data_IF_287543945498
#
_entry.id   IF_287543945498
#
_cell.length_a   1.000
_cell.length_b   1.000
_cell.length_c   1.000
_cell.angle_alpha   90.00
_cell.angle_beta   90.00
_cell.angle_gamma   90.00
#
_symmetry.space_group_name_H-M   'P 1'
#
loop_
_entity.id
_entity.type
_entity.pdbx_description
1 polymer ?
#
# COMPACT_ATOMS: atom_id res chain seq x y z
N UNK A 1 10.22 3.66 -23.91
CA UNK A 1 9.47 3.76 -22.04
C UNK A 1 10.15 2.43 -20.87
N UNK A 2 10.46 3.48 -20.15
CA UNK A 2 11.71 2.47 -19.00
C UNK A 2 10.96 1.70 -17.85
N UNK A 3 9.75 2.39 -17.67
CA UNK A 3 8.75 2.47 -16.12
C UNK A 3 9.24 3.45 -14.97
N UNK A 4 8.48 2.95 -13.95
CA UNK A 4 8.60 4.17 -12.53
C UNK A 4 9.36 3.46 -11.34
N UNK A 5 9.99 3.86 -10.77
CA UNK A 5 10.69 3.22 -9.42
C UNK A 5 9.28 4.21 -7.99
N UNK A 6 8.47 2.82 -6.97
CA UNK A 6 7.89 3.46 -5.99
C UNK A 6 8.88 3.65 -4.63
N UNK A 7 8.70 5.24 -4.15
CA UNK A 7 9.07 5.92 -3.17
C UNK A 7 8.44 6.42 -2.11
N UNK A 8 8.23 6.63 -1.29
CA UNK A 8 7.72 7.19 -0.08
C UNK A 8 8.59 8.33 1.11
N UNK A 9 9.02 9.30 0.22
CA UNK A 9 9.97 10.26 0.65
C UNK A 9 10.05 10.62 2.42
N UNK A 10 8.65 11.03 2.46
CA UNK A 10 8.47 11.22 3.87
C UNK A 10 8.22 10.26 5.22
N UNK A 11 8.20 8.47 4.59
CA UNK A 11 7.95 7.74 5.55
C UNK A 11 9.68 6.85 5.55
N UNK A 12 10.05 6.70 6.78
CA UNK A 12 11.13 5.71 7.01
C UNK A 12 10.90 4.50 6.66
N UNK A 13 11.95 3.95 6.27
CA UNK A 13 12.00 2.36 6.01
C UNK A 13 11.54 1.21 7.27
N UNK A 14 11.58 1.69 8.25
CA UNK A 14 10.70 1.25 9.27
C UNK A 14 9.54 0.68 9.08
N UNK A 15 9.13 2.35 8.89
CA UNK A 15 7.31 1.86 8.63
C UNK A 15 7.20 1.59 7.19
N UNK A 16 7.46 1.54 6.58
CA UNK A 16 7.39 1.31 5.04
C UNK A 16 8.61 0.58 4.08
N UNK A 17 8.84 -0.69 3.57
CA UNK A 17 10.24 -1.15 3.21
C UNK A 17 9.62 -0.88 1.84
N UNK A 18 10.46 -0.55 1.12
CA UNK A 18 10.71 -0.96 -0.80
C UNK A 18 11.86 -1.86 -0.91
N UNK A 19 11.73 -3.07 -0.94
CA UNK A 19 12.75 -4.14 -1.81
C UNK A 19 12.46 -4.09 -3.38
N UNK A 20 13.46 -3.77 -4.15
CA UNK A 20 13.38 -4.07 -5.82
C UNK A 20 12.07 -3.41 -6.49
N UNK A 21 11.72 -2.57 -5.84
CA UNK A 21 10.94 -1.88 -6.25
C UNK A 21 9.10 -2.37 -5.93
N UNK A 22 8.99 -3.25 -5.09
CA UNK A 22 7.82 -4.06 -4.51
C UNK A 22 7.87 -3.12 -2.81
N UNK A 23 6.54 -2.73 -2.18
CA UNK A 23 6.41 -2.26 -0.87
C UNK A 23 5.98 -3.64 -0.43
N UNK A 24 6.71 -3.58 0.95
CA UNK A 24 6.45 -4.75 1.61
C UNK A 24 4.78 -4.24 2.52
N UNK A 25 4.00 -4.78 2.07
CA UNK A 25 2.57 -4.85 2.59
C UNK A 25 1.78 -6.34 2.42
N UNK A 26 1.45 -5.98 3.52
CA UNK A 26 0.49 -7.25 3.61
C UNK A 26 -1.16 -6.71 2.72
N UNK A 27 -1.58 -7.37 2.04
CA UNK A 27 -2.78 -7.33 0.69
C UNK A 27 -2.16 -6.09 0.15
N UNK A 28 -1.18 -5.68 0.00
CA UNK A 28 -1.04 -4.23 -0.73
C UNK A 28 -1.49 -3.08 0.03
N UNK A 29 -1.25 -3.22 1.13
CA UNK A 29 -2.20 -1.95 2.33
C UNK A 29 -1.72 -1.98 3.60
N UNK A 30 -1.46 -3.04 4.48
CA UNK A 30 -0.50 -2.68 5.79
C UNK A 30 1.01 -2.56 5.83
N UNK A 31 1.70 -2.32 6.19
CA UNK A 31 2.89 -2.70 6.73
C UNK A 31 2.43 -3.46 7.34
N UNK A 32 2.97 -4.90 8.08
CA UNK A 32 2.84 -6.00 8.47
C UNK A 32 4.29 -5.78 10.11
N UNK A 33 4.89 -4.97 9.67
CA UNK A 33 5.71 -4.66 11.17
C UNK A 33 5.06 -3.54 12.08
N UNK A 34 3.92 -2.80 11.59
CA UNK A 34 3.55 -1.94 12.68
C UNK A 34 2.56 -2.82 13.74
N UNK A 35 2.57 -2.78 15.17
CA UNK A 35 1.97 -3.47 16.10
C UNK A 35 0.31 -3.45 15.72
N UNK A 36 0.36 -1.67 15.51
CA UNK A 36 -1.63 -1.62 15.34
C UNK A 36 -1.34 -0.79 13.55
N UNK A 37 -2.79 -1.59 13.15
CA UNK A 37 -3.24 -1.27 12.50
C UNK A 37 -3.82 0.83 11.77
N UNK A 38 -2.60 1.29 12.19
CA UNK A 38 -2.76 2.79 12.11
C UNK A 38 -2.36 3.71 11.20
N UNK A 39 -1.46 3.39 10.40
CA UNK A 39 -1.21 3.40 8.54
C UNK A 39 -1.69 2.46 7.85
N UNK A 40 -2.38 3.05 6.63
CA UNK A 40 -2.31 2.22 5.31
C UNK A 40 -2.25 3.01 4.00
N UNK A 41 -1.52 1.75 3.29
CA UNK A 41 -0.75 2.42 1.74
C UNK A 41 -2.21 2.22 0.83
N UNK A 42 -2.74 3.59 -0.07
CA UNK A 42 -3.76 2.76 -0.93
C UNK A 42 -3.46 2.60 -2.03
N UNK A 43 -3.57 2.28 -3.18
CA UNK A 43 -3.88 2.66 -4.31
C UNK A 43 -2.30 1.62 -5.09
N UNK A 44 -1.77 1.13 -4.61
CA UNK A 44 -0.41 1.03 -5.15
C UNK A 44 -1.05 -0.90 -4.96
N UNK A 45 -1.74 -0.95 -6.13
CA UNK A 45 -2.32 -2.42 -6.69
C UNK A 45 -2.02 -2.08 -8.03
N UNK A 46 -1.22 -3.12 -8.62
CA UNK A 46 -2.00 -3.03 -10.26
C UNK A 46 -2.29 -4.79 -10.48
N UNK A 47 -3.73 -4.22 -10.64
CA UNK A 47 -4.73 -5.95 -11.07
C UNK A 47 -4.73 -5.79 -12.60
N UNK A 48 -5.14 -6.91 -12.98
CA UNK A 48 -5.78 -7.17 -14.26
C UNK A 48 -7.23 -7.01 -14.21
N UNK A 49 -7.19 -5.60 -14.76
CA UNK A 49 -8.44 -5.01 -14.72
C UNK A 49 -8.49 -3.52 -14.12
N UNK A 50 -9.39 -3.12 -14.01
CA UNK A 50 -10.25 -1.00 -14.33
C UNK A 50 -9.35 -1.01 -12.31
N UNK A 51 -9.03 -0.04 -12.62
CA UNK A 51 -7.98 -0.18 -11.33
C UNK A 51 -8.76 0.86 -9.97
N UNK A 52 -9.62 1.54 -10.68
CA UNK A 52 -10.61 2.57 -9.70
C UNK A 52 -11.61 1.66 -9.23
N UNK A 53 -12.05 0.33 -9.39
CA UNK A 53 -13.05 -0.36 -8.71
C UNK A 53 -12.56 -1.22 -7.24
N UNK A 54 -11.29 -1.50 -7.45
CA UNK A 54 -9.99 -1.77 -6.59
C UNK A 54 -9.57 -1.14 -5.74
N UNK A 55 -9.40 0.65 -6.17
CA UNK A 55 -9.17 1.47 -5.30
C UNK A 55 -10.34 1.74 -4.35
N UNK A 56 -11.67 1.44 -4.92
CA UNK A 56 -12.61 2.11 -4.21
C UNK A 56 -13.00 0.97 -3.22
N UNK A 57 -13.00 -0.48 -3.72
CA UNK A 57 -12.94 -1.38 -2.63
C UNK A 57 -11.69 -1.80 -1.21
N UNK A 58 -10.95 -1.11 -1.27
CA UNK A 58 -9.27 -0.70 -0.88
C UNK A 58 -9.68 0.47 0.42
N UNK A 59 -10.03 1.34 -0.19
CA UNK A 59 -10.61 1.95 0.86
C UNK A 59 -11.82 1.73 1.45
N UNK A 60 -12.55 0.95 1.42
CA UNK A 60 -14.45 1.08 2.17
C UNK A 60 -13.53 -0.23 3.11
N UNK A 61 -12.92 -1.27 2.81
CA UNK A 61 -12.51 -2.27 4.00
C UNK A 61 -11.41 -1.48 4.49
N UNK A 62 -10.36 -0.45 4.43
CA UNK A 62 -9.53 0.13 5.02
C UNK A 62 -9.51 0.81 6.10
N UNK A 63 -11.46 1.81 5.63
CA UNK A 63 -12.22 2.63 7.08
C UNK A 63 -12.77 1.47 7.81
N UNK A 64 -12.97 0.59 7.70
CA UNK A 64 -13.96 -0.46 8.66
C UNK A 64 -12.81 -0.80 9.83
N UNK A 65 -11.67 -1.70 9.26
CA UNK A 65 -10.32 -1.68 9.93
C UNK A 65 -10.03 -1.02 10.63
N UNK A 66 -9.63 0.43 10.54
CA UNK A 66 -8.90 0.56 11.03
C UNK A 66 -9.35 2.02 11.81
N UNK A 67 -10.93 2.17 11.95
CA UNK A 67 -11.70 2.62 13.09
C UNK A 67 -11.95 1.97 14.11
#
# INVERSE_FOLDING_TARGET
>A
ATGYKVKFPYLSDDNVRVIDNQVQLYKFKYPPQLPHPTLAILGVVQPIGPGFPVGEMHCRWTARHMA
#
